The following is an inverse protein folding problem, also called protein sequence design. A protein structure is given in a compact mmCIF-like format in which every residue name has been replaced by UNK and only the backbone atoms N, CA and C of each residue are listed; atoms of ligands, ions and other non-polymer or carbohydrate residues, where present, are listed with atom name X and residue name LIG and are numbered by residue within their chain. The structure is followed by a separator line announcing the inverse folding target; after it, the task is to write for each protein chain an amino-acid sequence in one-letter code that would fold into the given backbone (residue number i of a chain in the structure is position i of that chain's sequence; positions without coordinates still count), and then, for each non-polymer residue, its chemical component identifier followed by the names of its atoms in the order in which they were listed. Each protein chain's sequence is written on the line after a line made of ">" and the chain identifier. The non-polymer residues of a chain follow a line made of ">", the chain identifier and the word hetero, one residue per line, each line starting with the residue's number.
data_IF_086542774082
#
_entry.id   IF_086542774082
#
_cell.length_a   1.000
_cell.length_b   1.000
_cell.length_c   1.000
_cell.angle_alpha   90.00
_cell.angle_beta   90.00
_cell.angle_gamma   90.00
#
_symmetry.space_group_name_H-M   'P 1'
#
loop_
_entity.id
_entity.type
_entity.pdbx_description
1 polymer ?
#
# COMPACT_ATOMS: atom_id res chain seq x y z
N UNK A 1 -23.82 -6.49 6.96
CA UNK A 1 -24.90 -6.53 8.03
C UNK A 1 -26.10 -6.18 7.71
N UNK A 2 -27.29 -6.45 6.80
CA UNK A 2 -28.63 -6.32 6.18
C UNK A 2 -29.18 -6.20 7.54
N UNK A 3 -29.96 -5.17 8.08
CA UNK A 3 -30.85 -4.65 8.64
C UNK A 3 -32.04 -4.52 7.74
N UNK A 4 -33.27 -5.72 7.81
CA UNK A 4 -34.53 -5.50 7.30
C UNK A 4 -34.84 -4.03 7.52
N UNK A 5 -34.82 -3.18 6.95
CA UNK A 5 -35.86 -2.17 7.29
C UNK A 5 -36.78 -2.18 6.52
N UNK A 6 -38.21 -2.88 7.18
CA UNK A 6 -39.29 -2.92 6.45
C UNK A 6 -39.93 -1.38 6.44
N UNK A 7 -39.99 -1.34 5.13
CA UNK A 7 -41.04 -0.75 4.24
C UNK A 7 -39.69 0.44 3.58
N UNK A 8 -38.62 -0.15 3.75
CA UNK A 8 -37.46 0.91 3.38
C UNK A 8 -36.88 0.62 1.75
N UNK A 9 -37.13 -0.38 1.37
CA UNK A 9 -36.82 -1.24 0.30
C UNK A 9 -37.05 0.41 -1.29
N UNK A 10 -38.28 0.83 -0.91
CA UNK A 10 -38.06 2.14 -2.13
C UNK A 10 -37.30 3.41 -1.93
N UNK A 11 -37.14 3.62 -0.38
CA UNK A 11 -36.16 4.34 -0.39
C UNK A 11 -34.45 4.46 -0.79
N UNK A 12 -34.30 3.10 -0.82
CA UNK A 12 -32.98 2.54 -0.92
C UNK A 12 -32.67 2.75 -2.20
N UNK A 13 -33.57 1.90 -2.74
CA UNK A 13 -33.74 1.71 -4.70
C UNK A 13 -33.64 3.37 -5.37
N UNK A 14 -34.54 4.56 -4.60
CA UNK A 14 -34.10 6.18 -4.71
C UNK A 14 -33.22 6.76 -4.18
N UNK A 15 -32.02 6.04 -3.71
CA UNK A 15 -30.74 6.18 -2.89
C UNK A 15 -30.11 6.00 -3.81
N UNK A 16 -30.27 4.56 -4.62
CA UNK A 16 -29.30 3.93 -5.28
C UNK A 16 -29.25 4.71 -6.68
N UNK A 17 -30.58 5.21 -7.47
CA UNK A 17 -30.77 6.21 -8.61
C UNK A 17 -30.06 7.83 -8.30
N UNK A 18 -30.07 7.95 -7.14
CA UNK A 18 -29.35 9.33 -6.87
C UNK A 18 -28.37 9.41 -6.98
N UNK A 19 -27.26 8.51 -6.50
CA UNK A 19 -26.12 7.78 -6.42
C UNK A 19 -25.86 8.15 -7.97
N UNK A 20 -26.32 7.24 -8.68
CA UNK A 20 -26.27 7.07 -10.13
C UNK A 20 -26.49 8.38 -10.80
N UNK A 21 -27.36 9.52 -10.42
CA UNK A 21 -27.43 10.56 -10.88
C UNK A 21 -26.44 11.49 -10.62
N UNK A 22 -26.05 11.76 -9.18
CA UNK A 22 -24.58 12.36 -8.74
C UNK A 22 -23.73 11.98 -9.74
N UNK A 23 -22.88 10.37 -9.32
CA UNK A 23 -21.74 9.68 -10.11
C UNK A 23 -21.91 10.58 -11.57
N UNK A 24 -22.61 10.00 -12.45
CA UNK A 24 -22.93 10.98 -13.50
C UNK A 24 -22.73 12.37 -13.81
N UNK A 25 -23.18 12.85 -12.66
CA UNK A 25 -23.13 14.48 -12.71
C UNK A 25 -23.72 14.94 -14.03
N UNK A 26 -23.40 16.28 -14.09
CA UNK A 26 -23.86 17.12 -15.61
C UNK A 26 -23.83 17.08 -17.19
N UNK A 27 -25.16 16.21 -17.64
CA UNK A 27 -24.92 15.69 -18.53
C UNK A 27 -24.61 16.57 -20.07
N UNK A 28 -24.46 17.60 -19.87
CA UNK A 28 -23.86 18.48 -20.60
C UNK A 28 -22.09 18.30 -21.06
N UNK A 29 -21.84 17.36 -19.62
CA UNK A 29 -20.39 17.41 -19.72
C UNK A 29 -20.14 15.93 -20.38
N UNK A 30 -19.29 15.61 -20.83
CA UNK A 30 -18.96 13.87 -21.26
C UNK A 30 -18.45 13.28 -20.56
N UNK A 31 -19.20 12.04 -20.22
CA UNK A 31 -18.77 11.18 -18.80
C UNK A 31 -17.72 10.94 -19.15
N UNK A 32 -16.46 10.50 -17.90
CA UNK A 32 -14.83 10.45 -18.15
C UNK A 32 -15.15 8.97 -18.30
N UNK A 33 -14.32 8.35 -19.37
CA UNK A 33 -14.20 7.00 -19.75
C UNK A 33 -13.20 6.03 -18.94
N UNK A 34 -13.26 4.71 -19.17
CA UNK A 34 -12.04 4.18 -18.09
C UNK A 34 -10.43 4.62 -18.60
N UNK A 35 -10.54 4.73 -19.86
CA UNK A 35 -9.51 5.01 -20.25
C UNK A 35 -8.61 6.03 -20.22
N UNK A 36 -9.37 7.14 -19.98
CA UNK A 36 -9.40 8.21 -19.54
C UNK A 36 -8.69 8.48 -18.01
N UNK A 37 -9.58 8.01 -17.18
CA UNK A 37 -8.97 7.25 -15.74
C UNK A 37 -7.38 6.58 -15.40
N UNK A 38 -7.49 5.58 -16.14
CA UNK A 38 -6.06 4.90 -16.52
C UNK A 38 -4.85 5.68 -16.88
N UNK A 39 -4.96 6.23 -18.02
CA UNK A 39 -4.09 7.03 -18.50
C UNK A 39 -3.61 8.23 -17.88
N UNK A 40 -4.75 9.25 -17.19
CA UNK A 40 -4.38 10.45 -16.47
C UNK A 40 -4.44 10.58 -15.09
N UNK A 41 -4.89 9.55 -14.77
CA UNK A 41 -4.63 8.98 -12.95
C UNK A 41 -4.07 8.17 -12.30
N UNK A 42 -2.75 7.98 -13.35
CA UNK A 42 -1.80 6.41 -12.99
C UNK A 42 -1.35 6.35 -11.73
N UNK A 43 -1.20 7.50 -10.84
CA UNK A 43 -0.99 6.88 -9.03
C UNK A 43 -2.47 6.58 -8.52
N UNK A 44 -3.28 7.21 -8.55
CA UNK A 44 -4.66 6.91 -7.92
C UNK A 44 -5.06 5.24 -8.90
N UNK A 45 -4.75 4.45 -10.07
CA UNK A 45 -4.65 3.44 -10.62
C UNK A 45 -3.82 2.34 -9.71
N UNK A 46 -2.58 2.76 -9.84
CA UNK A 46 -1.65 2.21 -9.06
C UNK A 46 -1.74 1.76 -7.07
N UNK A 47 -2.08 2.52 -6.39
CA UNK A 47 -2.55 2.30 -5.40
C UNK A 47 -4.01 1.85 -5.38
N UNK A 48 -4.68 1.86 -5.99
CA UNK A 48 -5.93 1.18 -6.22
C UNK A 48 -5.80 -0.67 -6.74
N UNK A 49 -4.71 -0.86 -7.62
CA UNK A 49 -4.43 -2.00 -7.58
C UNK A 49 -3.09 -2.73 -6.56
N UNK A 50 -2.64 -1.78 -5.97
CA UNK A 50 -2.07 -1.93 -4.84
C UNK A 50 -2.51 -2.44 -3.59
N UNK A 51 -3.68 -1.37 -3.29
CA UNK A 51 -4.24 -1.77 -1.93
C UNK A 51 -4.97 -2.95 -2.36
N UNK A 52 -5.89 -2.64 -3.53
CA UNK A 52 -6.45 -4.12 -3.39
C UNK A 52 -6.28 -5.39 -4.27
N UNK A 53 -4.83 -5.48 -3.77
CA UNK A 53 -4.32 -6.74 -4.86
C UNK A 53 -4.87 -7.54 -5.86
N UNK A 54 -4.71 -6.39 -6.75
CA UNK A 54 -5.21 -7.15 -8.37
C UNK A 54 -3.99 -5.94 -9.00
N UNK A 55 -3.54 -6.61 -10.00
CA UNK A 55 -2.88 -5.91 -10.86
C UNK A 55 -3.62 -6.22 -12.12
N UNK A 56 -4.30 -4.73 -12.33
CA UNK A 56 -5.30 -5.07 -13.99
C UNK A 56 -5.55 -3.48 -13.49
N UNK A 57 -5.25 -2.74 -14.19
CA UNK A 57 -5.46 -0.91 -14.48
C UNK A 57 -6.77 -0.95 -15.71
N UNK A 58 -7.34 -1.64 -16.17
CA UNK A 58 -8.39 -1.01 -16.53
C UNK A 58 -9.80 -1.72 -15.72
N UNK A 59 -9.65 -2.68 -14.60
CA UNK A 59 -10.52 -3.46 -13.72
C UNK A 59 -10.20 -1.67 -12.13
N UNK A 60 -8.79 -1.93 -12.08
CA UNK A 60 -8.45 -0.29 -10.99
C UNK A 60 -9.25 1.20 -11.44
N UNK A 61 -8.88 1.50 -12.68
CA UNK A 61 -10.07 2.66 -13.43
C UNK A 61 -11.37 2.03 -13.47
N UNK A 62 -11.90 1.69 -13.74
CA UNK A 62 -13.26 1.37 -13.51
C UNK A 62 -13.81 1.08 -11.65
N UNK A 63 -13.08 0.23 -11.23
CA UNK A 63 -13.60 0.41 -9.32
C UNK A 63 -13.54 2.02 -8.95
N UNK A 64 -12.63 2.90 -9.70
CA UNK A 64 -12.13 4.34 -9.42
C UNK A 64 -13.16 5.26 -9.65
N UNK A 65 -13.91 5.08 -11.40
CA UNK A 65 -15.12 5.46 -12.04
C UNK A 65 -16.48 5.19 -11.50
N UNK A 66 -16.59 4.20 -10.85
CA UNK A 66 -17.76 3.15 -10.12
C UNK A 66 -18.11 4.15 -8.76
N UNK A 67 -16.66 4.37 -8.38
CA UNK A 67 -16.78 5.27 -6.77
C UNK A 67 -16.61 6.41 -6.88
N UNK A 68 -16.85 6.78 -8.10
CA UNK A 68 -16.83 8.59 -8.20
C UNK A 68 -15.45 8.87 -7.88
N UNK A 69 -14.46 8.30 -7.71
CA UNK A 69 -13.17 8.96 -7.61
C UNK A 69 -12.64 8.75 -6.30
N UNK A 70 -13.46 8.06 -4.71
CA UNK A 70 -13.53 7.46 -3.70
C UNK A 70 -12.17 6.67 -3.84
N UNK A 71 -11.05 6.78 -3.74
CA UNK A 71 -9.97 5.41 -3.23
C UNK A 71 -10.43 4.17 -2.96
N UNK A 72 -11.05 4.70 -1.39
CA UNK A 72 -11.13 3.42 -0.26
C UNK A 72 -12.58 2.51 -1.37
N UNK A 73 -13.24 3.01 -1.88
CA UNK A 73 -14.69 2.42 -2.21
C UNK A 73 -13.85 1.48 -3.10
N UNK A 74 -13.29 2.53 -4.22
CA UNK A 74 -12.89 1.63 -5.45
C UNK A 74 -11.75 0.70 -5.30
N UNK A 75 -10.95 0.67 -4.06
CA UNK A 75 -10.07 -0.22 -3.00
C UNK A 75 -11.17 -1.87 -3.03
N UNK A 76 -12.28 -1.19 -2.32
CA UNK A 76 -13.29 -2.07 -1.75
C UNK A 76 -13.96 -3.24 -2.67
N UNK A 77 -14.20 -2.35 -4.51
CA UNK A 77 -14.84 -2.71 -4.97
C UNK A 77 -13.68 -3.96 -5.37
N UNK A 78 -12.78 -3.58 -6.06
CA UNK A 78 -11.63 -4.54 -6.95
C UNK A 78 -11.40 -5.76 -5.62
N UNK A 79 -11.04 -5.53 -4.43
CA UNK A 79 -11.12 -6.62 -3.29
C UNK A 79 -12.54 -7.24 -3.40
N UNK A 80 -13.50 -6.89 -3.16
CA UNK A 80 -14.79 -7.47 -3.89
C UNK A 80 -14.73 -8.52 -5.24
N UNK A 81 -14.42 -7.69 -6.06
CA UNK A 81 -14.08 -8.51 -7.57
C UNK A 81 -13.70 -9.69 -7.43
N UNK A 82 -12.23 -9.05 -6.67
CA UNK A 82 -11.19 -10.68 -6.83
C UNK A 82 -11.42 -11.89 -6.30
N UNK A 83 -12.46 -12.09 -5.35
CA UNK A 83 -12.94 -12.65 -4.73
C UNK A 83 -13.84 -13.78 -5.35
N UNK A 84 -14.51 -12.85 -6.94
CA UNK A 84 -14.78 -14.32 -7.69
C UNK A 84 -14.36 -14.60 -8.70
N UNK A 85 -13.14 -14.68 -8.88
CA UNK A 85 -12.09 -14.85 -9.92
C UNK A 85 -11.55 -16.31 -9.35
N UNK A 86 -11.23 -17.14 -10.06
CA UNK A 86 -10.41 -18.42 -9.98
C UNK A 86 -8.98 -18.18 -9.67
N UNK A 87 -8.36 -18.91 -8.68
CA UNK A 87 -7.23 -18.74 -8.74
C UNK A 87 -6.53 -19.94 -9.81
N UNK A 88 -5.92 -19.76 -10.57
CA UNK A 88 -5.66 -20.57 -11.61
C UNK A 88 -4.49 -21.04 -11.70
N UNK A 89 -3.11 -20.63 -11.45
CA UNK A 89 -1.98 -20.98 -10.55
C UNK A 89 -1.31 -19.81 -9.53
N UNK A 90 0.19 -20.04 -8.74
CA UNK A 90 1.13 -19.04 -8.75
C UNK A 90 1.84 -19.30 -9.26
N UNK A 91 2.27 -17.97 -9.43
CA UNK A 91 3.95 -17.21 -9.78
C UNK A 91 5.02 -17.49 -8.92
N UNK A 92 5.76 -18.06 -10.19
CA UNK A 92 7.06 -18.35 -9.61
C UNK A 92 7.26 -16.90 -9.14
N UNK A 93 8.80 -17.17 -7.93
CA UNK A 93 9.38 -16.00 -7.17
C UNK A 93 9.79 -14.96 -8.80
N UNK A 94 9.37 -13.68 -8.28
CA UNK A 94 9.92 -12.95 -8.95
C UNK A 94 11.17 -12.46 -8.81
N UNK A 95 12.08 -12.31 -9.62
CA UNK A 95 13.61 -11.50 -9.68
C UNK A 95 13.68 -10.37 -10.03
N UNK A 96 13.57 -9.39 -9.03
CA UNK A 96 13.38 -7.79 -9.26
C UNK A 96 14.87 -7.46 -9.62
N UNK A 97 15.94 -8.33 -9.13
CA UNK A 97 17.35 -7.69 -9.90
C UNK A 97 17.37 -7.69 -11.32
N UNK A 98 16.35 -8.49 -12.25
CA UNK A 98 16.27 -8.66 -13.52
C UNK A 98 15.28 -7.39 -13.95
N UNK A 99 15.01 -6.44 -12.97
CA UNK A 99 13.52 -5.32 -13.03
C UNK A 99 14.49 -4.26 -14.55
N UNK A 100 13.37 -4.55 -15.39
CA UNK A 100 13.67 -3.26 -16.72
C UNK A 100 13.63 -1.86 -15.82
N UNK A 101 14.08 -1.12 -15.65
CA UNK A 101 14.40 -0.19 -14.73
C UNK A 101 13.71 1.25 -16.01
N UNK A 102 12.99 1.73 -15.19
CA UNK A 102 12.45 3.20 -15.44
C UNK A 102 12.89 4.27 -14.61
N UNK A 103 12.93 3.98 -13.31
CA UNK A 103 13.86 4.77 -12.52
C UNK A 103 14.33 3.76 -11.23
N UNK A 104 15.41 4.95 -11.07
CA UNK A 104 16.36 4.50 -10.06
C UNK A 104 17.12 5.33 -9.09
N UNK A 105 16.88 5.11 -7.70
CA UNK A 105 17.54 6.54 -6.89
C UNK A 105 18.15 5.96 -5.85
N UNK A 106 19.08 6.21 -5.46
CA UNK A 106 19.69 5.56 -4.25
C UNK A 106 20.38 6.65 -3.45
N UNK A 107 20.58 6.86 -2.22
CA UNK A 107 21.14 8.45 -1.06
C UNK A 107 22.27 7.30 -0.23
N UNK A 108 22.75 6.46 -0.87
CA UNK A 108 23.97 5.48 0.42
C UNK A 108 25.40 5.80 0.02
N UNK A 109 25.24 6.14 -1.60
CA UNK A 109 26.45 5.95 -2.30
C UNK A 109 26.65 7.38 -3.20
N UNK A 110 27.34 8.20 -3.31
CA UNK A 110 27.81 9.25 -4.28
C UNK A 110 27.73 8.54 -5.79
N UNK A 111 28.85 7.81 -5.90
CA UNK A 111 28.58 7.41 -7.70
C UNK A 111 27.78 5.95 -7.22
N UNK A 112 26.83 5.50 -7.99
CA UNK A 112 25.65 4.31 -7.90
C UNK A 112 25.80 3.72 -9.37
N UNK A 113 26.93 2.53 -9.04
CA UNK A 113 27.14 1.40 -10.00
C UNK A 113 25.93 1.29 -10.49
N UNK A 114 26.06 1.34 -12.20
CA UNK A 114 24.68 1.36 -12.71
C UNK A 114 24.28 2.66 -13.00
N UNK A 115 24.49 3.85 -12.17
CA UNK A 115 24.33 4.84 -12.75
C UNK A 115 22.34 5.31 -11.74
N UNK A 116 22.11 6.52 -11.58
CA UNK A 116 20.82 6.88 -10.82
C UNK A 116 19.98 7.41 -12.70
N UNK A 117 18.87 6.94 -12.57
CA UNK A 117 17.84 7.39 -13.12
C UNK A 117 16.64 7.74 -12.84
N UNK A 118 16.57 9.14 -12.65
CA UNK A 118 15.59 10.15 -12.45
C UNK A 118 14.62 9.58 -12.96
N UNK A 119 14.04 8.83 -14.08
CA UNK A 119 12.44 8.51 -14.30
C UNK A 119 11.32 9.52 -14.46
N UNK A 120 10.09 9.62 -14.34
CA UNK A 120 9.06 10.41 -13.86
C UNK A 120 8.55 10.57 -12.35
N UNK A 121 9.26 11.90 -12.00
CA UNK A 121 8.95 11.99 -10.47
C UNK A 121 8.73 13.53 -10.51
N UNK A 122 7.72 13.72 -9.66
CA UNK A 122 7.32 15.16 -8.72
C UNK A 122 8.51 16.04 -7.78
N UNK A 123 9.90 15.16 -7.70
CA UNK A 123 10.88 15.36 -6.37
C UNK A 123 11.24 16.92 -7.01
N UNK A 124 11.75 17.30 -8.65
CA UNK A 124 12.61 18.32 -8.72
C UNK A 124 11.23 19.32 -9.55
N UNK A 125 9.61 19.17 -8.85
CA UNK A 125 8.79 20.31 -9.57
C UNK A 125 8.56 21.19 -8.72
N UNK A 126 8.33 22.60 -8.54
CA UNK A 126 8.03 23.36 -7.62
C UNK A 126 6.54 23.75 -6.89
N UNK A 127 6.08 22.42 -7.29
CA UNK A 127 4.67 22.22 -6.29
C UNK A 127 3.64 23.10 -6.40
N UNK A 128 3.70 24.05 -7.56
CA UNK A 128 2.69 25.20 -7.77
C UNK A 128 1.54 24.77 -8.88
N UNK A 129 0.51 24.81 -8.70
CA UNK A 129 -0.80 24.61 -9.45
C UNK A 129 -0.19 25.28 -10.53
N UNK A 130 -0.36 24.54 -11.43
CA UNK A 130 -0.42 24.83 -13.45
C UNK A 130 -1.41 24.89 -13.72
N UNK A 131 -1.92 26.56 -13.42
CA UNK A 131 -3.22 27.24 -14.66
C UNK A 131 -2.93 26.86 -15.86
N UNK A 132 -2.40 26.63 -16.70
CA UNK A 132 -2.26 26.23 -18.27
C UNK A 132 -2.57 25.35 -18.46
N UNK A 133 -3.07 23.88 -17.42
CA UNK A 133 -4.07 23.02 -17.73
C UNK A 133 -5.46 23.36 -17.91
N UNK A 134 -5.79 24.13 -17.27
CA UNK A 134 -7.74 24.63 -17.64
C UNK A 134 -7.91 25.09 -18.95
N UNK A 135 -6.45 25.63 -20.11
CA UNK A 135 -6.57 25.27 -21.37
C UNK A 135 -7.18 24.07 -21.78
N UNK A 136 -8.39 23.49 -22.41
CA UNK A 136 -8.74 22.53 -23.27
C UNK A 136 -7.19 22.41 -24.34
N UNK A 137 -6.81 21.51 -25.14
CA UNK A 137 -6.16 21.22 -26.03
C UNK A 137 -5.17 20.01 -25.72
N UNK A 138 -4.10 19.50 -26.37
CA UNK A 138 -3.07 18.44 -26.37
C UNK A 138 -1.88 19.34 -26.05
N UNK A 139 -1.04 18.74 -25.05
CA UNK A 139 0.30 19.24 -24.86
C UNK A 139 1.18 18.49 -25.98
N UNK A 140 2.26 19.31 -26.44
CA UNK A 140 3.06 17.88 -26.86
C UNK A 140 3.60 17.64 -26.36
N UNK A 141 4.10 16.62 -26.95
CA UNK A 141 5.14 15.89 -25.65
C UNK A 141 6.20 16.63 -25.87
N UNK A 142 7.09 15.78 -24.42
CA UNK A 142 7.89 16.84 -24.34
C UNK A 142 9.70 16.03 -24.94
N UNK A 143 10.16 16.76 -25.45
CA UNK A 143 11.61 15.82 -25.78
C UNK A 143 12.05 15.14 -24.63
N UNK A 144 12.53 13.70 -24.58
CA UNK A 144 13.34 12.97 -23.74
C UNK A 144 14.81 12.81 -24.58
N UNK A 145 15.72 12.62 -23.56
CA UNK A 145 16.88 12.47 -23.90
C UNK A 145 16.84 10.97 -23.86
N UNK A 146 17.50 10.13 -24.77
CA UNK A 146 17.23 8.73 -24.92
C UNK A 146 18.77 8.30 -24.32
N UNK A 147 19.29 8.05 -23.19
CA UNK A 147 20.61 8.01 -22.51
C UNK A 147 20.39 6.19 -21.98
N UNK A 148 21.04 5.76 -22.75
CA UNK A 148 20.71 4.28 -22.68
C UNK A 148 21.63 4.16 -21.28
N UNK A 149 21.20 3.29 -20.40
CA UNK A 149 21.00 2.57 -18.79
C UNK A 149 22.62 1.47 -18.97
N UNK A 150 23.80 1.71 -17.88
CA UNK A 150 24.46 0.78 -17.93
C UNK A 150 24.30 -0.74 -18.20
N UNK A 151 24.98 -1.44 -18.96
CA UNK A 151 24.28 -2.96 -18.71
C UNK A 151 23.95 -3.72 -17.94
N UNK A 152 24.65 -3.38 -16.63
CA UNK A 152 24.30 -3.61 -15.21
C UNK A 152 24.15 -2.96 -14.37
N UNK A 153 22.80 -2.86 -13.59
CA UNK A 153 22.95 -2.57 -12.48
C UNK A 153 22.43 -3.06 -10.78
N UNK A 154 23.92 -3.44 -10.61
CA UNK A 154 23.65 -4.42 -9.22
C UNK A 154 22.74 -3.71 -8.53
N UNK A 155 22.04 -4.81 -7.59
CA UNK A 155 21.48 -4.00 -6.75
C UNK A 155 21.97 -3.56 -5.17
N UNK A 156 21.97 -2.35 -4.78
CA UNK A 156 22.77 -1.42 -3.51
C UNK A 156 23.03 -2.14 -2.64
N UNK A 157 21.89 -2.80 -2.03
CA UNK A 157 22.05 -3.82 -0.95
C UNK A 157 23.02 -4.89 -0.80
N UNK A 158 23.42 -5.64 -1.75
CA UNK A 158 24.20 -6.75 -2.42
C UNK A 158 25.41 -6.10 -2.06
N UNK A 159 25.51 -4.69 -3.03
CA UNK A 159 26.98 -4.31 -2.38
C UNK A 159 27.50 -4.31 -1.42
N UNK A 160 26.15 -3.55 -0.25
CA UNK A 160 27.15 -3.42 0.94
C UNK A 160 27.02 -4.65 1.65
N UNK A 161 26.39 -5.81 1.24
CA UNK A 161 26.05 -7.34 1.72
C UNK A 161 27.62 -7.66 1.44
N UNK A 162 28.48 -7.78 0.19
CA UNK A 162 29.62 -8.03 -0.05
C UNK A 162 30.51 -7.42 0.46
N UNK A 163 30.71 -6.21 0.82
CA UNK A 163 31.66 -5.48 1.62
C UNK A 163 31.57 -5.72 3.12
N UNK A 164 30.39 -6.62 4.00
CA UNK A 164 30.20 -7.17 5.37
C UNK A 164 29.48 -5.87 5.69
N UNK A 165 28.94 -5.12 5.34
CA UNK A 165 28.03 -3.79 5.91
C UNK A 165 26.32 -3.96 6.57
N UNK A 166 26.17 -4.68 5.31
CA UNK A 166 24.54 -5.41 5.68
C UNK A 166 24.71 -7.38 5.56
N UNK A 167 23.53 -7.60 6.47
CA UNK A 167 23.09 -9.09 5.95
C UNK A 167 21.85 -9.10 5.37
N UNK A 168 22.33 -9.96 4.43
CA UNK A 168 20.44 -10.30 3.81
C UNK A 168 20.17 -11.76 4.04
N UNK A 169 18.68 -11.31 4.31
CA UNK A 169 17.79 -12.41 5.65
C UNK A 169 18.02 -13.45 4.30
N UNK A 170 18.07 -14.82 4.81
CA UNK A 170 18.28 -16.47 4.60
C UNK A 170 16.66 -16.86 3.72
N UNK A 171 16.32 -17.64 2.60
CA UNK A 171 14.80 -17.59 2.65
C UNK A 171 15.42 -19.12 3.20
N UNK A 172 14.18 -19.53 4.42
CA UNK A 172 14.15 -20.34 4.63
C UNK A 172 13.48 -21.34 3.86
N UNK A 173 13.19 -21.43 2.95
CA UNK A 173 12.24 -22.18 1.50
C UNK A 173 10.37 -22.59 2.70
N UNK A 174 10.19 -21.72 3.23
CA UNK A 174 8.96 -21.70 3.63
C UNK A 174 7.75 -21.06 2.62
N UNK A 175 6.54 -22.19 2.31
CA UNK A 175 5.49 -21.49 1.63
C UNK A 175 4.80 -19.79 2.18
N UNK A 176 5.32 -18.96 1.11
CA UNK A 176 4.81 -18.13 2.20
C UNK A 176 2.86 -18.29 2.15
N UNK A 177 2.39 -17.76 3.39
CA UNK A 177 1.15 -17.40 3.55
C UNK A 177 0.17 -16.45 3.15
N UNK A 178 -1.32 -16.80 2.60
CA UNK A 178 -1.54 -16.36 2.02
C UNK A 178 -3.64 -15.38 2.74
N UNK A 179 -2.64 -14.02 3.12
CA UNK A 179 -3.87 -13.27 4.11
C UNK A 179 -5.11 -12.86 3.60
N UNK A 180 -5.35 -13.19 1.86
CA UNK A 180 -6.44 -13.31 1.37
C UNK A 180 -7.51 -14.47 2.11
N UNK A 181 -6.74 -15.67 2.20
CA UNK A 181 -7.68 -16.42 2.44
C UNK A 181 -7.46 -16.74 3.99
N UNK A 182 -6.30 -16.94 4.60
CA UNK A 182 -6.48 -17.27 5.74
C UNK A 182 -5.68 -15.71 6.96
N UNK A 183 -6.91 -15.04 7.60
CA UNK A 183 -6.51 -14.24 8.18
C UNK A 183 -4.88 -14.44 9.43
N UNK A 184 -4.44 -13.36 9.30
CA UNK A 184 -3.21 -13.55 9.62
C UNK A 184 -3.09 -13.73 11.86
N UNK A 185 -2.01 -14.65 12.11
CA UNK A 185 -1.95 -14.75 13.50
C UNK A 185 -0.92 -14.16 14.44
N UNK A 186 -0.91 -13.68 15.37
CA UNK A 186 0.74 -12.40 16.03
C UNK A 186 0.92 -13.47 17.05
N UNK A 187 2.45 -13.86 17.06
CA UNK A 187 3.17 -13.29 15.77
C UNK A 187 3.49 -13.69 14.55
N UNK A 188 2.91 -12.25 13.52
CA UNK A 188 3.41 -12.89 12.19
C UNK A 188 4.09 -13.00 11.44
N UNK A 189 4.28 -14.10 10.33
CA UNK A 189 5.21 -14.21 9.28
C UNK A 189 6.13 -13.24 8.91
N UNK A 190 7.04 -12.98 8.31
CA UNK A 190 7.44 -11.69 7.78
C UNK A 190 6.64 -11.63 6.57
N UNK A 191 6.42 -13.27 5.77
CA UNK A 191 5.61 -12.69 4.32
C UNK A 191 4.56 -12.29 5.04
N UNK A 192 3.75 -12.64 5.78
CA UNK A 192 2.53 -11.93 5.97
C UNK A 192 2.62 -10.61 6.96
N UNK A 193 3.35 -10.23 7.26
CA UNK A 193 3.72 -8.62 7.69
C UNK A 193 3.67 -7.99 6.02
N UNK A 194 4.76 -8.36 5.32
CA UNK A 194 4.68 -7.55 4.08
C UNK A 194 3.47 -7.34 3.03
N UNK A 195 3.03 -8.66 3.04
CA UNK A 195 1.67 -8.57 2.50
C UNK A 195 0.39 -7.98 3.30
N UNK A 196 0.41 -7.91 3.94
CA UNK A 196 -0.26 -6.77 4.72
C UNK A 196 0.05 -5.29 4.59
N UNK A 197 1.51 -4.99 4.58
CA UNK A 197 1.46 -3.64 4.40
C UNK A 197 1.19 -3.41 3.04
N UNK A 198 1.92 -3.91 2.20
CA UNK A 198 1.68 -3.90 0.92
C UNK A 198 -0.35 -3.40 0.87
N UNK A 199 -1.21 -4.09 1.16
CA UNK A 199 -2.40 -4.06 0.92
C UNK A 199 -3.25 -2.69 2.15
N UNK A 200 -2.20 -2.41 3.04
CA UNK A 200 -2.57 -1.57 4.01
C UNK A 200 -2.67 -0.09 3.34
N UNK A 201 -3.22 0.78 4.18
CA UNK A 201 -3.65 2.42 3.70
C UNK A 201 -2.12 3.13 3.83
N UNK A 202 -2.10 3.65 2.55
CA UNK A 202 -1.03 4.42 2.31
C UNK A 202 -0.73 6.06 3.15
N UNK A 203 -1.75 6.11 3.51
CA UNK A 203 -1.32 7.73 4.72
C UNK A 203 -1.10 6.89 5.90
N UNK A 204 -2.28 5.85 6.46
CA UNK A 204 -1.57 5.33 7.84
C UNK A 204 -0.03 4.75 7.55
N UNK A 205 0.30 3.85 6.92
CA UNK A 205 1.67 3.83 6.31
C UNK A 205 2.64 5.08 6.49
N UNK A 206 2.20 5.89 5.79
CA UNK A 206 3.08 7.33 5.68
C UNK A 206 3.37 7.81 7.22
N UNK A 207 1.66 8.08 7.81
CA UNK A 207 1.72 8.95 8.93
C UNK A 207 2.82 7.76 10.29
N UNK A 208 2.75 6.84 9.91
CA UNK A 208 3.54 5.60 10.99
C UNK A 208 5.30 5.92 10.68
N UNK A 209 4.73 5.59 8.84
CA UNK A 209 6.76 5.94 8.77
C UNK A 209 7.37 7.82 9.15
N UNK A 210 6.59 8.55 9.00
CA UNK A 210 7.15 10.12 9.62
C UNK A 210 6.94 10.05 11.25
N UNK A 211 6.39 9.30 11.63
CA UNK A 211 6.07 8.85 13.38
C UNK A 211 7.98 8.45 13.38
N UNK A 212 8.03 7.58 13.27
CA UNK A 212 9.69 6.86 13.52
C UNK A 212 10.72 7.39 13.04
N UNK A 213 10.51 8.34 11.97
CA UNK A 213 12.14 9.17 11.98
C UNK A 213 11.40 10.56 12.52
N UNK A 214 10.54 10.66 12.85
CA UNK A 214 10.44 12.40 13.73
C UNK A 214 10.78 12.49 15.42
N UNK A 215 10.21 11.29 15.84
CA UNK A 215 10.08 11.27 17.36
C UNK A 215 10.50 10.10 17.99
N UNK A 216 10.39 8.88 17.31
CA UNK A 216 10.65 7.63 18.38
C UNK A 216 11.85 6.92 17.68
N UNK A 217 12.31 6.95 16.24
CA UNK A 217 13.17 6.39 15.79
C UNK A 217 14.54 7.32 16.40
N UNK A 218 15.47 6.14 16.64
CA UNK A 218 16.51 6.93 16.98
C UNK A 218 17.94 7.38 16.10
N UNK A 219 17.83 6.72 14.98
CA UNK A 219 18.28 6.46 13.60
C UNK A 219 17.88 7.14 12.34
N UNK A 220 19.07 7.95 11.63
CA UNK A 220 18.11 8.33 10.69
C UNK A 220 18.44 7.48 9.16
N UNK A 221 17.08 6.88 8.67
CA UNK A 221 17.03 5.99 7.82
C UNK A 221 17.84 6.67 6.28
N UNK A 222 17.93 5.86 5.52
CA UNK A 222 18.32 5.98 4.42
C UNK A 222 17.78 5.35 2.93
N UNK A 223 17.61 5.62 1.90
CA UNK A 223 16.99 5.09 0.96
C UNK A 223 18.26 4.37 0.35
N UNK A 224 18.13 3.21 0.67
CA UNK A 224 19.68 2.19 0.24
C UNK A 224 19.91 2.15 -1.57
N UNK A 225 18.15 2.05 -2.18
CA UNK A 225 17.94 2.09 -3.65
C UNK A 225 15.85 1.97 -3.46
N UNK A 226 16.11 3.11 -4.10
CA UNK A 226 14.64 2.76 -4.80
C UNK A 226 14.83 2.82 -6.25
N UNK A 227 13.86 1.15 -6.74
CA UNK A 227 13.71 1.05 -8.13
C UNK A 227 12.24 1.17 -8.67
N UNK A 228 12.23 1.67 -10.07
CA UNK A 228 10.63 0.99 -10.62
C UNK A 228 11.02 1.33 -11.93
N UNK A 229 9.96 -0.12 -12.48
CA UNK A 229 10.29 -0.95 -13.65
C UNK A 229 9.57 -2.19 -13.95
N UNK A 230 9.74 -2.30 -14.94
CA UNK A 230 8.95 -3.92 -15.23
C UNK A 230 9.92 -5.32 -14.89
N UNK A 231 8.84 -6.14 -14.56
CA UNK A 231 9.52 -7.41 -14.03
C UNK A 231 8.63 -8.26 -14.56
N UNK A 232 8.82 -9.63 -15.50
CA UNK A 232 8.17 -10.74 -15.86
C UNK A 232 8.27 -11.46 -14.66
N UNK A 233 6.73 -12.04 -14.72
CA UNK A 233 6.09 -13.11 -14.39
C UNK A 233 5.97 -14.60 -15.21
N UNK A 234 6.29 -15.54 -14.49
CA UNK A 234 6.29 -16.36 -14.79
C UNK A 234 5.31 -17.89 -14.00
N UNK A 235 4.66 -18.66 -14.73
CA UNK A 235 3.88 -19.56 -13.69
C UNK A 235 4.73 -21.00 -14.32
N UNK A 236 4.51 -22.36 -14.06
CA UNK A 236 4.54 -23.31 -14.20
C UNK A 236 3.23 -24.20 -14.57
N UNK A 237 2.99 -24.21 -15.44
CA UNK A 237 1.52 -25.04 -15.78
C UNK A 237 1.83 -26.56 -15.78
N UNK A 238 0.82 -27.00 -15.02
CA UNK A 238 0.85 -28.61 -15.13
C UNK A 238 0.98 -29.25 -16.27
N UNK A 239 0.56 -28.94 -17.13
CA UNK A 239 0.81 -29.59 -18.42
C UNK A 239 1.78 -29.96 -19.12
N UNK A 240 2.55 -28.66 -19.21
CA UNK A 240 4.19 -28.67 -19.72
C UNK A 240 5.26 -28.76 -18.76
N UNK A 241 5.09 -28.34 -17.28
CA UNK A 241 6.15 -28.38 -16.52
C UNK A 241 7.17 -27.97 -16.34
N UNK A 242 7.40 -26.93 -17.10
CA UNK A 242 9.01 -25.90 -17.25
C UNK A 242 7.91 -24.46 -17.05
N UNK A 243 8.60 -23.46 -16.80
CA UNK A 243 7.87 -22.18 -16.73
C UNK A 243 8.09 -21.37 -18.17
N UNK A 244 6.74 -20.91 -18.02
CA UNK A 244 6.31 -20.10 -19.30
C UNK A 244 6.09 -18.45 -18.44
N UNK A 245 6.27 -17.86 -19.33
CA UNK A 245 6.26 -15.81 -19.31
C UNK A 245 5.16 -16.16 -20.00
N UNK A 246 4.39 -15.06 -18.82
CA UNK A 246 2.69 -15.00 -18.92
C UNK A 246 2.81 -13.18 -19.21
N UNK A 247 3.41 -12.76 -18.75
CA UNK A 247 3.68 -11.07 -19.03
C UNK A 247 4.46 -10.00 -18.14
N UNK A 248 4.42 -9.03 -18.24
CA UNK A 248 5.34 -7.91 -17.24
C UNK A 248 4.45 -7.06 -16.16
N UNK A 249 5.03 -7.15 -14.94
CA UNK A 249 4.23 -6.22 -14.23
C UNK A 249 4.90 -5.14 -13.64
N UNK A 250 4.75 -3.69 -13.90
CA UNK A 250 5.30 -2.72 -13.12
C UNK A 250 5.52 -2.47 -11.75
N UNK A 251 6.76 -2.52 -11.23
CA UNK A 251 6.66 -2.67 -9.48
C UNK A 251 7.50 -1.37 -9.56
N UNK A 252 6.90 -0.89 -7.70
CA UNK A 252 7.96 -0.34 -7.34
C UNK A 252 8.29 -0.53 -5.94
N UNK A 253 10.43 -0.93 -6.17
CA UNK A 253 10.54 -1.52 -4.90
C UNK A 253 11.85 -0.17 -4.30
N UNK A 254 11.57 -0.43 -2.30
CA UNK A 254 12.59 0.45 -1.87
C UNK A 254 12.96 -0.74 -0.52
N UNK A 255 14.99 -0.87 -1.14
CA UNK A 255 15.25 -1.39 0.29
C UNK A 255 15.72 -0.13 1.04
N UNK A 256 15.24 -0.06 2.44
CA UNK A 256 15.53 1.30 3.47
C UNK A 256 16.88 0.80 4.34
N UNK A 257 17.71 1.50 4.19
CA UNK A 257 19.29 1.19 4.95
C UNK A 257 18.69 2.11 6.43
N UNK A 258 18.57 1.40 7.83
CA UNK A 258 18.55 2.14 9.04
C UNK A 258 19.50 1.89 9.78
N UNK A 259 19.35 1.88 11.00
CA UNK A 259 20.65 1.79 12.41
C UNK A 259 21.23 0.65 12.15
N UNK A 260 22.49 0.27 12.51
CA UNK A 260 23.13 -1.00 12.66
C UNK A 260 23.13 -1.55 13.90
N UNK A 261 23.12 -2.98 13.57
CA UNK A 261 23.38 -3.36 14.67
C UNK A 261 24.32 -3.31 15.51
N UNK A 262 24.49 -3.40 17.06
CA UNK A 262 25.68 -3.13 17.94
C UNK A 262 25.34 -4.41 19.19
N UNK A 263 25.73 -5.32 18.44
CA UNK A 263 26.33 -7.14 19.67
C UNK A 263 26.92 -7.24 19.60
N UNK A 264 27.81 -7.83 20.57
CA UNK A 264 28.70 -8.46 21.01
C UNK A 264 29.33 -9.71 20.53
N UNK A 265 28.18 -10.22 19.68
CA UNK A 265 28.42 -11.43 19.37
C UNK A 265 28.61 -11.74 17.95
N UNK A 266 28.25 -10.69 16.88
CA UNK A 266 28.10 -10.28 15.66
C UNK A 266 28.61 -8.77 15.17
N UNK A 267 29.45 -9.08 14.21
CA UNK A 267 29.98 -7.44 13.48
C UNK A 267 29.21 -6.95 13.24
N UNK A 268 29.19 -5.25 13.45
CA UNK A 268 28.46 -4.74 13.29
C UNK A 268 27.54 -4.32 11.70
N UNK A 269 26.45 -4.11 11.14
CA UNK A 269 26.08 -4.11 10.50
C UNK A 269 24.85 -3.43 10.36
N UNK A 270 23.92 -2.75 8.93
CA UNK A 270 22.95 -1.77 8.94
C UNK A 270 21.75 -3.10 8.78
N UNK A 271 21.25 -2.31 9.74
CA UNK A 271 19.60 -3.03 9.14
C UNK A 271 18.92 -2.47 8.01
N UNK A 272 17.66 -3.10 7.78
CA UNK A 272 17.03 -3.13 6.22
C UNK A 272 15.49 -3.03 6.58
N UNK A 273 15.26 -1.95 5.77
CA UNK A 273 13.55 -2.24 5.50
C UNK A 273 13.12 -2.70 4.12
N UNK A 274 12.10 -3.21 3.89
CA UNK A 274 11.77 -3.77 2.75
C UNK A 274 10.23 -3.32 2.10
N UNK A 275 10.27 -2.87 1.08
CA UNK A 275 8.71 -2.12 0.52
C UNK A 275 8.66 -2.88 -1.47
N UNK A 276 7.35 -3.29 -1.26
CA UNK A 276 6.93 -3.49 -2.62
C UNK A 276 5.59 -3.18 -3.15
N UNK A 277 5.40 -2.38 -4.23
CA UNK A 277 4.00 -1.67 -4.54
C UNK A 277 4.12 -2.39 -5.51
N UNK A 278 2.74 -2.35 -6.48
CA UNK A 278 2.29 -2.17 -7.78
C UNK A 278 2.34 -0.53 -8.82
N UNK A 279 2.82 -0.48 -9.84
CA UNK A 279 3.04 1.22 -10.33
C UNK A 279 3.95 1.56 -9.71
N UNK A 280 3.86 2.62 -9.67
CA UNK A 280 4.98 4.36 -9.84
C UNK A 280 4.60 4.73 -8.04
N UNK A 281 4.20 3.56 -6.94
CA UNK A 281 3.58 4.27 -5.88
C UNK A 281 4.81 4.50 -4.67
N UNK A 282 5.91 5.17 -5.66
CA UNK A 282 7.21 5.26 -4.15
C UNK A 282 7.16 5.81 -2.85
N UNK A 283 6.08 6.88 -2.94
CA UNK A 283 6.01 6.92 -1.60
C UNK A 283 5.31 6.07 -0.52
N UNK A 284 4.57 5.05 -1.21
CA UNK A 284 3.94 4.20 -0.38
C UNK A 284 5.42 2.91 -0.05
N UNK A 285 5.98 2.31 -1.16
CA UNK A 285 6.84 1.73 -0.97
C UNK A 285 8.06 1.99 0.03
N UNK A 286 8.18 3.20 0.38
CA UNK A 286 9.48 3.62 1.08
C UNK A 286 8.57 3.45 2.71
N UNK A 287 7.25 4.12 2.73
CA UNK A 287 6.26 3.89 3.78
C UNK A 287 6.42 2.91 4.33
N UNK A 288 6.17 1.25 3.35
CA UNK A 288 6.40 -0.09 3.69
C UNK A 288 7.48 0.06 4.07
N UNK A 289 8.68 0.10 3.39
CA UNK A 289 10.20 -0.14 4.28
C UNK A 289 10.31 0.16 5.59
N UNK A 290 9.62 1.66 6.07
CA UNK A 290 10.29 2.14 6.91
C UNK A 290 9.35 1.48 8.08
N UNK A 291 8.18 1.30 8.46
CA UNK A 291 7.44 0.51 8.56
C UNK A 291 7.72 -1.04 9.07
N UNK A 292 8.45 -2.05 7.94
CA UNK A 292 8.55 -3.26 7.91
C UNK A 292 9.80 -3.29 8.91
N UNK A 293 10.91 -2.19 8.80
CA UNK A 293 12.04 -1.97 9.67
C UNK A 293 11.36 -2.14 11.22
N UNK A 294 10.59 -1.22 11.32
CA UNK A 294 10.09 -0.82 12.92
C UNK A 294 9.57 -2.36 13.30
N UNK A 295 8.80 -2.75 12.50
CA UNK A 295 8.14 -3.99 13.14
C UNK A 295 8.86 -5.47 13.30
N UNK A 296 10.22 -5.17 13.10
CA UNK A 296 11.85 -6.50 12.97
C UNK A 296 12.15 -5.94 14.63
N UNK A 297 11.42 -5.56 15.49
CA UNK A 297 11.96 -5.60 17.41
C UNK A 297 12.50 -7.05 17.42
N UNK A 298 11.55 -7.87 17.28
CA UNK A 298 11.95 -9.40 17.71
C UNK A 298 13.22 -9.96 16.97
N UNK A 299 13.49 -9.61 16.11
CA UNK A 299 14.58 -10.20 14.90
C UNK A 299 15.69 -9.22 15.33
N UNK A 300 15.54 -7.77 15.90
CA UNK A 300 17.09 -7.29 16.39
C UNK A 300 16.56 -7.07 18.23
N UNK A 301 16.38 -7.90 18.77
CA UNK A 301 16.18 -8.16 19.71
C UNK A 301 15.66 -6.77 20.36
N UNK A 302 15.06 -5.44 19.77
CA UNK A 302 14.57 -4.13 20.23
C UNK A 302 13.34 -4.30 21.45
N UNK A 303 13.01 -2.93 21.89
CA UNK A 303 11.61 -2.80 22.81
C UNK A 303 11.20 -2.19 21.79
N UNK A 304 10.13 -2.66 21.75
CA UNK A 304 8.83 -1.84 21.88
C UNK A 304 8.40 -0.53 22.41
N UNK A 305 9.05 0.48 21.93
CA UNK A 305 8.55 2.21 22.54
C UNK A 305 7.57 3.10 21.46
N UNK A 306 7.23 2.24 20.38
CA UNK A 306 6.31 3.22 19.52
C UNK A 306 5.07 2.59 19.05
N UNK A 307 3.94 3.23 18.55
CA UNK A 307 2.91 2.36 17.54
C UNK A 307 3.61 1.67 16.76
N UNK A 308 4.28 2.33 15.82
CA UNK A 308 4.87 1.98 14.72
C UNK A 308 5.61 -0.11 15.13
N UNK A 309 5.92 0.13 15.89
CA UNK A 309 6.82 -0.85 16.33
C UNK A 309 6.09 -2.07 16.82
N UNK A 310 4.46 -1.59 17.22
CA UNK A 310 3.26 -2.62 17.74
C UNK A 310 2.99 -3.65 16.74
N UNK A 311 3.39 -4.53 16.40
CA UNK A 311 3.11 -4.98 15.13
C UNK A 311 1.38 -5.91 14.81
N UNK A 312 0.92 -5.88 15.78
CA UNK A 312 -0.71 -6.21 16.34
C UNK A 312 -1.48 -4.79 16.08
N UNK A 313 -0.99 -3.70 16.75
CA UNK A 313 -1.40 -2.45 16.27
C UNK A 313 -1.55 -2.07 15.03
N UNK A 314 -0.66 -2.19 14.32
CA UNK A 314 0.12 -1.87 12.88
C UNK A 314 -0.81 -2.58 12.17
N UNK A 315 -1.24 -3.80 12.08
CA UNK A 315 -1.32 -4.73 11.05
C UNK A 315 -3.28 -4.95 11.34
N UNK A 316 -3.43 -4.71 12.29
CA UNK A 316 -4.78 -4.53 12.50
C UNK A 316 -5.19 -3.36 12.02
N UNK A 317 -4.52 -2.38 12.05
CA UNK A 317 -5.14 -1.30 11.58
C UNK A 317 -5.00 -0.65 10.71
N UNK A 318 -4.13 -0.88 9.71
CA UNK A 318 -3.72 -0.58 8.29
C UNK A 318 -4.30 -1.03 6.84
N UNK A 319 -5.42 -1.67 7.49
CA UNK A 319 -6.35 -2.15 6.49
C UNK A 319 -7.90 -1.09 5.81
N UNK A 320 -7.28 -0.04 5.34
CA UNK A 320 -8.56 0.89 4.89
C UNK A 320 -10.19 0.66 4.88
N UNK A 321 -10.47 -1.00 3.83
CA UNK A 321 -11.26 -1.40 3.84
C UNK A 321 -12.07 -1.65 4.98
N UNK A 322 -11.41 -2.44 5.95
CA UNK A 322 -11.78 -2.61 7.38
C UNK A 322 -12.22 -1.73 8.44
N UNK A 323 -11.43 -1.06 8.50
CA UNK A 323 -11.48 0.53 8.87
C UNK A 323 -12.42 1.37 8.49
N UNK A 324 -13.21 1.43 7.26
CA UNK A 324 -13.69 1.94 6.78
C UNK A 324 -14.88 1.50 6.64
N UNK A 325 -15.47 0.12 6.62
CA UNK A 325 -16.53 -0.76 7.21
C UNK A 325 -16.73 -0.46 8.55
N UNK A 326 -15.98 -1.05 9.42
CA UNK A 326 -15.95 -0.98 11.09
C UNK A 326 -16.55 0.47 11.63
N UNK A 327 -15.97 1.95 11.11
CA UNK A 327 -16.59 3.27 10.59
C UNK A 327 -17.75 3.67 10.28
N UNK A 328 -17.92 3.30 9.02
CA UNK A 328 -19.35 3.43 8.49
C UNK A 328 -20.73 2.58 9.61
N UNK A 329 -20.16 1.77 10.25
CA UNK A 329 -21.57 0.68 10.66
C UNK A 329 -22.19 1.77 11.59
N UNK A 330 -21.44 2.44 12.10
CA UNK A 330 -22.00 3.54 13.13
C UNK A 330 -22.81 4.51 12.97
N UNK A 331 -23.14 4.78 11.83
CA UNK A 331 -24.10 5.34 11.18
C UNK A 331 -25.55 4.79 10.84
N UNK A 332 -25.42 3.34 11.08
CA UNK A 332 -26.53 2.37 11.07
C UNK A 332 -27.41 2.35 12.48
N UNK A 333 -28.74 1.77 12.37
CA UNK A 333 -29.72 1.78 13.21
C UNK A 333 -29.10 1.40 14.65
N UNK A 334 -28.72 1.77 15.45
CA UNK A 334 -28.07 1.05 16.74
C UNK A 334 -29.05 1.72 18.02
N UNK A 335 -30.44 1.86 17.96
CA UNK A 335 -31.55 2.50 18.93
C UNK A 335 -31.63 1.65 19.96
N UNK A 336 -31.47 0.18 19.98
CA UNK A 336 -32.04 -0.51 20.82
C UNK A 336 -30.52 -0.71 22.07
N UNK A 337 -29.34 -0.59 21.42
CA UNK A 337 -27.69 -0.84 21.90
C UNK A 337 -27.97 1.15 23.17
N UNK A 338 -27.86 2.13 22.20
CA UNK A 338 -28.39 3.39 22.89
C UNK A 338 -29.30 3.37 23.79
N UNK A 339 -30.72 2.60 23.86
CA UNK A 339 -31.70 2.86 24.93
C UNK A 339 -31.28 2.28 26.11
N UNK A 340 -30.47 1.05 25.80
CA UNK A 340 -29.68 -0.13 27.43
C UNK A 340 -29.06 1.48 28.03
N UNK A 341 -27.76 1.98 27.31
CA UNK A 341 -26.85 3.04 27.63
C UNK A 341 -27.69 4.12 28.39
N UNK A 342 -28.90 4.62 27.52
CA UNK A 342 -29.26 5.82 28.20
C UNK A 342 -30.38 5.60 29.58
N UNK A 343 -30.59 4.41 29.59
CA UNK A 343 -31.21 3.77 31.10
C UNK A 343 -30.48 3.63 32.12
N UNK A 344 -28.96 2.73 31.53
CA UNK A 344 -27.91 3.25 32.42
C UNK A 344 -27.45 4.15 32.94
N UNK A 345 -27.61 5.20 31.75
CA UNK A 345 -26.74 6.78 32.28
C UNK A 345 -27.72 6.79 33.38
N UNK A 346 -29.41 7.08 32.95
CA UNK A 346 -30.05 7.76 33.57
C UNK A 346 -29.93 7.51 35.18
N UNK A 347 -29.82 6.12 35.69
CA UNK A 347 -29.30 5.38 36.81
C UNK A 347 -28.51 6.03 37.77
N UNK A 348 -27.15 6.03 36.90
CA UNK A 348 -25.88 6.63 37.17
C UNK A 348 -26.27 7.88 37.63
N UNK A 349 -26.51 8.68 37.15
CA UNK A 349 -27.01 9.94 37.00
C UNK A 349 -27.84 10.19 38.55
N UNK A 350 -28.95 9.46 38.51
CA UNK A 350 -29.78 9.21 39.82
C UNK A 350 -29.03 8.97 40.89
N UNK A 351 -27.98 7.99 40.91
CA UNK A 351 -27.66 7.63 42.43
C UNK A 351 -26.42 8.99 42.42
N UNK A 352 -26.10 9.29 41.52
CA UNK A 352 -24.66 10.76 41.61
C UNK A 352 -25.41 11.96 42.56
N UNK A 353 -27.12 12.20 42.19
CA UNK A 353 -27.39 13.53 42.70
C UNK A 353 -27.65 12.86 43.72
N UNK A 354 -28.69 11.53 44.23
CA UNK A 354 -28.90 11.32 45.79
C UNK A 354 -27.67 11.17 46.62
N UNK A 355 -26.38 10.76 46.13
CA UNK A 355 -25.35 11.01 47.14
C UNK A 355 -24.55 12.44 47.19
N UNK A 356 -24.97 13.62 46.31
CA UNK A 356 -24.87 14.61 46.50
C UNK A 356 -25.36 15.61 47.61
N UNK A 357 -27.23 14.48 48.00
CA UNK A 357 -27.67 15.06 48.66
C UNK A 357 -27.87 14.43 50.07
N UNK A 358 -26.85 13.80 50.56
CA UNK A 358 -26.55 12.49 51.27
C UNK A 358 -25.85 13.37 52.06
#
# INVERSE_FOLDING_TARGET
>A
MYVAVKGGEKAIENAHRLQEDLRRGDRDIPEIDCQQVEQQLGLAVDRVMTEGGIYDRELAALAIKQASGDVVEAIFLLRAYRTTLPRLADSLPLTTANMRIERRISAVYKDVPGGQVLGPTYDYTHRLLDFTLLANGDTPAPSVADIPLEATCPLIFDLMTREGFAVREEDDGSEPCDITRDPPSYPAPRSARLQQLMRGDEGFLLALSYSTQRGYGRTHPFAGEIRTGFVTVEIVPEELGFPLEIGEILLTECEMVNGFTDRDEEAPHFTRGYGLVFGRAERKAMSMALVDRALQTAEHHERVTSPAQDEEFVLSHADNVEAAGFVSHLKLPHYVDFQAELELLKRLRQEYLEGKNA
#
